data_IF_184169161269
#
_entry.id   IF_184169161269
#
_cell.length_a   1.000
_cell.length_b   1.000
_cell.length_c   1.000
_cell.angle_alpha   90.00
_cell.angle_beta   90.00
_cell.angle_gamma   90.00
#
_symmetry.space_group_name_H-M   'P 1'
#
loop_
_entity.id
_entity.type
_entity.pdbx_description
1 polymer ?
#
# COMPACT_ATOMS: atom_id res chain seq x y z
N UNK A 1 -11.26 57.49 11.93
CA UNK A 1 -10.54 56.23 12.40
C UNK A 1 -11.19 55.26 12.08
N UNK A 2 -10.22 54.40 11.03
CA UNK A 2 -10.55 53.11 10.26
C UNK A 2 -10.13 51.73 11.39
N UNK A 3 -11.49 50.68 10.73
CA UNK A 3 -10.97 49.60 11.10
C UNK A 3 -10.92 48.46 9.84
N UNK A 4 -9.82 47.72 9.36
CA UNK A 4 -9.36 47.48 8.40
C UNK A 4 -10.02 46.16 8.16
N UNK A 5 -11.02 45.55 7.48
CA UNK A 5 -11.57 43.90 7.30
C UNK A 5 -11.04 43.80 6.30
N UNK A 6 -10.08 42.16 7.19
CA UNK A 6 -9.44 41.21 6.45
C UNK A 6 -10.08 40.54 5.60
N UNK A 7 -9.76 40.59 4.19
CA UNK A 7 -10.46 39.54 3.06
C UNK A 7 -9.52 38.18 3.26
N UNK A 8 -9.96 37.49 3.75
CA UNK A 8 -9.22 35.73 3.58
C UNK A 8 -9.46 35.24 2.17
N UNK A 9 -8.57 35.35 1.53
CA UNK A 9 -8.58 34.75 0.03
C UNK A 9 -8.35 33.42 0.28
N UNK A 10 -9.72 32.52 -0.02
CA UNK A 10 -9.41 30.60 0.16
C UNK A 10 -8.88 30.48 -1.60
N UNK A 11 -7.52 30.14 -1.71
CA UNK A 11 -7.36 29.75 -3.21
C UNK A 11 -7.67 28.11 -2.99
N UNK A 12 -8.53 27.65 -3.76
CA UNK A 12 -9.50 26.81 -3.30
C UNK A 12 -8.17 26.00 -4.46
N UNK A 13 -7.51 24.74 -4.30
CA UNK A 13 -6.58 23.73 -4.89
C UNK A 13 -7.30 23.01 -5.48
N UNK A 14 -7.58 22.96 -6.58
CA UNK A 14 -8.31 22.06 -7.98
C UNK A 14 -6.90 20.69 -7.77
N UNK A 15 -7.16 19.40 -7.56
CA UNK A 15 -6.45 18.68 -7.89
C UNK A 15 -6.28 18.35 -9.17
N UNK A 16 -5.54 18.70 -10.32
CA UNK A 16 -4.95 17.98 -11.33
C UNK A 16 -4.38 17.09 -10.92
N UNK A 17 -4.68 16.18 -11.33
CA UNK A 17 -3.77 15.00 -11.81
C UNK A 17 -3.81 14.69 -13.71
N UNK A 18 -2.71 15.16 -14.30
CA UNK A 18 -2.69 14.79 -15.35
C UNK A 18 -2.48 13.31 -15.69
N UNK A 19 -3.99 12.62 -16.12
CA UNK A 19 -2.79 11.43 -17.27
C UNK A 19 -2.15 11.91 -18.88
N UNK A 20 -1.01 10.97 -18.93
CA UNK A 20 -0.28 11.06 -19.80
C UNK A 20 -0.46 10.02 -20.46
N UNK A 21 -0.58 10.46 -22.06
CA UNK A 21 -0.50 9.31 -23.18
C UNK A 21 1.41 8.83 -23.65
N UNK A 22 0.97 7.56 -24.47
CA UNK A 22 2.67 6.92 -24.79
C UNK A 22 2.58 7.12 -25.88
N UNK A 23 4.00 7.46 -26.07
CA UNK A 23 5.50 7.14 -27.49
C UNK A 23 4.77 7.53 -28.93
N UNK A 24 5.95 7.56 -29.53
CA UNK A 24 7.26 6.60 -28.95
C UNK A 24 8.75 7.44 -29.53
N UNK A 25 9.97 6.58 -29.02
CA UNK A 25 10.96 6.29 -29.88
C UNK A 25 11.37 7.26 -30.41
N UNK A 26 13.03 8.00 -29.48
CA UNK A 26 14.10 8.09 -30.92
C UNK A 26 15.39 8.88 -29.98
N UNK A 27 16.67 7.91 -29.84
CA UNK A 27 18.09 8.59 -30.23
C UNK A 27 18.89 9.22 -28.96
N UNK A 28 20.04 8.19 -28.19
CA UNK A 28 21.36 8.57 -28.31
C UNK A 28 21.77 9.62 -27.27
N UNK A 29 22.43 8.54 -26.00
CA UNK A 29 23.38 9.56 -24.90
C UNK A 29 24.44 10.16 -25.07
N UNK A 30 24.69 11.25 -24.36
CA UNK A 30 25.68 11.80 -23.76
C UNK A 30 25.71 12.04 -22.75
N UNK A 31 27.29 11.82 -22.13
CA UNK A 31 27.91 11.80 -20.91
C UNK A 31 27.82 12.86 -19.61
N UNK A 32 27.84 13.21 -18.38
CA UNK A 32 27.76 13.86 -17.60
C UNK A 32 28.92 14.84 -17.63
N UNK A 33 28.70 15.98 -17.04
CA UNK A 33 30.41 16.29 -15.99
C UNK A 33 29.64 16.57 -14.39
N UNK A 34 31.02 15.64 -13.65
CA UNK A 34 31.27 16.15 -12.34
C UNK A 34 32.28 17.41 -11.88
N UNK A 35 31.82 17.97 -10.85
CA UNK A 35 32.83 19.04 -10.42
C UNK A 35 32.46 19.41 -8.35
N UNK A 36 33.67 19.17 -7.46
CA UNK A 36 33.51 18.17 -6.57
C UNK A 36 33.57 19.76 -5.20
N UNK A 37 33.77 19.05 -4.19
CA UNK A 37 34.98 19.69 -2.84
C UNK A 37 34.28 19.90 -1.37
N UNK A 38 34.76 19.15 -0.39
CA UNK A 38 34.82 19.73 0.99
C UNK A 38 34.42 18.35 1.75
N UNK A 39 35.95 17.75 2.14
CA UNK A 39 36.92 17.70 3.32
C UNK A 39 36.03 17.52 4.34
N UNK A 40 36.20 16.14 5.13
CA UNK A 40 37.08 15.25 5.15
C UNK A 40 37.49 15.83 7.29
N UNK A 41 37.21 15.19 8.31
CA UNK A 41 37.80 14.48 8.82
C UNK A 41 37.86 12.93 9.58
N UNK A 42 39.47 12.32 9.81
CA UNK A 42 39.92 11.03 9.99
C UNK A 42 40.42 10.70 11.20
N UNK A 43 40.43 9.84 11.79
CA UNK A 43 41.32 9.08 11.89
C UNK A 43 41.40 8.54 13.69
N UNK A 44 41.85 7.28 14.30
CA UNK A 44 43.02 6.51 13.67
C UNK A 44 42.49 4.84 14.04
N UNK A 45 43.31 4.24 13.79
CA UNK A 45 43.50 2.70 13.69
C UNK A 45 44.87 2.52 14.21
N UNK A 46 44.95 1.19 15.32
CA UNK A 46 46.51 1.63 15.49
C UNK A 46 47.23 0.01 15.20
N UNK A 47 48.01 -0.44 15.09
CA UNK A 47 49.18 -1.12 14.06
C UNK A 47 49.80 -2.29 15.50
N UNK A 48 50.03 -3.03 14.74
CA UNK A 48 51.25 -4.15 15.10
C UNK A 48 51.94 -4.61 16.19
N UNK A 49 52.16 -5.98 16.56
CA UNK A 49 52.96 -6.47 17.74
C UNK A 49 54.53 -6.21 17.70
N UNK A 50 54.90 -7.34 18.51
CA UNK A 50 55.87 -7.33 18.72
C UNK A 50 55.47 -9.29 19.00
N UNK A 51 56.97 -10.08 18.03
CA UNK A 51 57.33 -11.47 18.70
C UNK A 51 58.03 -11.88 19.77
N UNK A 52 57.72 -12.71 20.38
CA UNK A 52 58.90 -13.92 20.44
C UNK A 52 58.78 -15.25 21.33
N UNK A 53 58.66 -16.73 21.69
CA UNK A 53 59.69 -17.70 20.44
C UNK A 53 59.41 -19.24 20.52
N UNK A 54 59.93 -19.84 19.56
CA UNK A 54 60.29 -21.30 18.92
C UNK A 54 59.46 -22.36 20.11
N UNK A 55 59.12 -23.60 20.06
CA UNK A 55 59.82 -24.90 19.44
C UNK A 55 58.92 -26.03 19.31
N UNK A 56 58.87 -26.01 17.87
CA UNK A 56 58.67 -27.72 17.68
C UNK A 56 58.26 -29.34 19.02
N UNK A 57 56.97 -30.03 18.10
CA UNK A 57 56.99 -30.94 17.67
C UNK A 57 55.54 -31.46 17.60
N UNK A 58 55.55 -32.80 16.58
CA UNK A 58 54.37 -33.08 15.61
C UNK A 58 53.26 -34.06 16.77
N UNK A 59 52.07 -34.16 15.89
CA UNK A 59 51.12 -34.57 16.26
C UNK A 59 49.72 -34.58 15.48
N UNK A 60 49.50 -35.85 14.63
CA UNK A 60 48.35 -35.72 14.12
C UNK A 60 46.69 -35.22 14.16
N UNK A 61 45.70 -35.33 12.88
CA UNK A 61 44.54 -35.37 12.44
C UNK A 61 43.85 -34.27 12.85
N UNK A 62 43.07 -34.12 11.43
CA UNK A 62 42.30 -33.34 10.78
C UNK A 62 41.08 -32.79 11.85
N UNK A 63 40.56 -31.66 12.12
CA UNK A 63 38.95 -31.00 12.24
C UNK A 63 39.13 -29.70 11.53
N UNK A 64 37.95 -29.31 11.02
CA UNK A 64 37.90 -27.66 10.52
C UNK A 64 36.82 -27.30 11.91
N UNK A 65 36.44 -25.39 11.82
CA UNK A 65 36.05 -25.30 13.12
C UNK A 65 34.33 -25.26 12.96
N UNK A 66 34.07 -25.18 13.73
CA UNK A 66 32.76 -25.04 14.68
C UNK A 66 32.07 -23.62 13.73
N UNK A 67 30.55 -24.97 13.41
CA UNK A 67 29.93 -24.48 13.36
C UNK A 67 28.54 -24.42 14.17
N UNK A 68 28.33 -23.05 14.72
CA UNK A 68 27.40 -23.41 15.94
C UNK A 68 25.97 -23.98 15.29
N UNK A 69 25.54 -24.82 15.85
CA UNK A 69 24.29 -25.50 15.40
C UNK A 69 23.53 -24.63 16.60
N UNK A 70 22.21 -24.29 16.34
CA UNK A 70 21.31 -23.85 17.35
C UNK A 70 20.26 -25.13 16.78
N UNK A 71 20.18 -25.96 18.04
CA UNK A 71 19.15 -26.92 18.16
C UNK A 71 17.66 -26.06 18.70
N UNK A 72 17.30 -26.04 17.64
CA UNK A 72 15.54 -25.73 18.29
C UNK A 72 14.77 -26.61 19.10
N UNK A 73 15.33 -26.53 20.53
CA UNK A 73 14.27 -27.20 21.19
C UNK A 73 13.00 -26.76 21.15
N UNK A 74 12.15 -27.50 21.05
CA UNK A 74 10.47 -27.26 21.32
C UNK A 74 9.76 -27.58 22.38
N UNK A 75 10.27 -26.63 23.46
CA UNK A 75 9.29 -26.88 24.98
C UNK A 75 9.19 -25.11 25.02
N UNK A 76 7.83 -25.12 24.85
CA UNK A 76 6.91 -24.12 25.50
C UNK A 76 6.19 -22.86 24.75
N UNK A 77 6.55 -23.33 22.91
CA UNK A 77 5.46 -22.51 22.42
C UNK A 77 6.25 -21.16 21.69
N UNK A 78 7.64 -21.05 22.24
CA UNK A 78 8.47 -19.95 22.23
C UNK A 78 10.17 -20.20 21.83
N UNK A 79 10.54 -18.88 20.60
CA UNK A 79 12.00 -19.76 20.52
C UNK A 79 12.27 -18.30 20.56
N UNK A 80 14.05 -18.25 20.80
CA UNK A 80 14.85 -17.47 20.98
C UNK A 80 16.05 -17.23 19.82
N UNK A 81 16.10 -16.12 19.19
CA UNK A 81 17.18 -16.16 18.10
C UNK A 81 18.03 -15.05 18.25
N UNK A 82 19.27 -15.19 18.28
CA UNK A 82 20.36 -14.49 18.90
C UNK A 82 21.21 -13.99 17.58
N UNK A 83 21.46 -13.10 17.40
CA UNK A 83 22.42 -12.64 16.26
C UNK A 83 22.80 -10.60 16.30
N UNK A 84 24.60 -10.59 16.11
CA UNK A 84 24.86 -9.37 16.56
C UNK A 84 24.92 -9.47 17.93
N UNK A 85 24.79 -9.90 19.07
CA UNK A 85 24.99 -9.41 20.29
C UNK A 85 23.19 -9.26 21.01
N UNK A 86 22.24 -9.65 20.00
CA UNK A 86 20.96 -9.17 20.56
C UNK A 86 20.02 -10.58 20.27
N UNK A 87 19.10 -10.47 21.19
CA UNK A 87 18.49 -11.65 21.25
C UNK A 87 16.77 -11.26 21.18
N UNK A 88 16.34 -11.90 20.55
CA UNK A 88 14.60 -11.41 19.87
C UNK A 88 13.79 -12.87 20.48
N UNK A 89 12.72 -12.46 20.89
CA UNK A 89 11.67 -14.00 21.32
C UNK A 89 10.47 -13.97 20.45
N UNK A 90 10.29 -14.69 19.89
CA UNK A 90 9.12 -15.04 18.79
C UNK A 90 8.33 -16.58 19.17
N UNK A 91 6.87 -15.85 19.67
CA UNK A 91 6.01 -16.70 20.11
C UNK A 91 4.61 -17.31 19.84
N UNK A 92 4.40 -18.18 20.88
CA UNK A 92 2.76 -18.85 20.41
C UNK A 92 2.69 -18.45 18.81
N UNK A 93 1.37 -17.97 18.40
CA UNK A 93 0.69 -18.54 16.74
C UNK A 93 2.17 -17.65 16.08
N UNK A 94 2.55 -16.78 16.17
CA UNK A 94 3.21 -15.87 15.63
C UNK A 94 4.20 -16.65 15.41
N UNK A 95 4.90 -17.79 16.00
CA UNK A 95 5.94 -18.80 15.94
C UNK A 95 5.73 -19.39 15.41
N UNK A 96 4.52 -19.71 14.94
CA UNK A 96 4.03 -21.15 13.93
C UNK A 96 4.14 -20.61 12.76
N UNK A 97 3.24 -19.48 12.76
CA UNK A 97 3.57 -19.17 11.35
C UNK A 97 4.67 -18.40 10.77
N UNK A 98 5.87 -18.03 11.92
CA UNK A 98 6.99 -17.99 11.11
C UNK A 98 8.02 -19.34 10.79
N UNK A 99 7.65 -20.17 11.71
CA UNK A 99 8.47 -21.57 11.26
C UNK A 99 7.41 -22.13 9.78
N UNK A 100 6.47 -21.96 9.78
CA UNK A 100 5.62 -22.20 8.43
C UNK A 100 5.83 -21.84 7.33
N UNK A 101 6.47 -20.09 7.37
CA UNK A 101 6.97 -19.71 6.20
C UNK A 101 8.75 -19.53 5.99
N UNK A 102 9.28 -21.01 6.78
CA UNK A 102 10.70 -21.10 6.31
C UNK A 102 11.73 -21.12 7.64
N UNK A 103 11.44 -19.57 8.89
CA UNK A 103 12.02 -19.19 9.88
C UNK A 103 13.00 -18.24 9.02
N UNK A 104 14.13 -18.69 9.62
CA UNK A 104 15.17 -17.32 8.90
C UNK A 104 15.44 -17.88 8.06
N UNK A 105 15.59 -19.08 7.14
CA UNK A 105 16.06 -19.21 5.88
C UNK A 105 14.56 -18.73 5.18
N UNK A 106 13.40 -18.55 5.52
CA UNK A 106 12.48 -17.65 4.59
C UNK A 106 12.15 -16.75 3.94
N UNK A 107 10.74 -16.24 3.23
CA UNK A 107 10.86 -15.20 2.54
C UNK A 107 10.90 -13.62 3.91
N UNK A 108 10.13 -13.88 5.01
CA UNK A 108 10.70 -13.14 6.08
C UNK A 108 11.94 -12.86 6.65
N UNK A 109 12.99 -13.64 6.72
CA UNK A 109 14.02 -13.40 7.26
C UNK A 109 14.33 -13.47 8.41
N UNK A 110 15.48 -13.06 9.07
CA UNK A 110 15.41 -12.72 10.77
C UNK A 110 14.42 -11.97 11.68
N UNK A 111 14.11 -12.31 12.78
CA UNK A 111 13.52 -11.59 13.52
C UNK A 111 14.19 -10.05 13.84
N UNK A 112 13.54 -8.78 13.60
CA UNK A 112 14.39 -7.88 14.09
C UNK A 112 13.57 -7.34 15.77
N UNK A 113 12.57 -7.69 15.97
CA UNK A 113 12.17 -7.06 17.32
C UNK A 113 11.63 -8.88 17.79
N UNK A 114 11.69 -8.39 19.39
CA UNK A 114 11.32 -9.63 20.11
C UNK A 114 9.37 -9.22 19.63
N UNK A 115 8.24 -10.08 20.18
CA UNK A 115 7.03 -10.48 19.91
C UNK A 115 6.56 -8.96 21.11
N UNK A 116 5.95 -8.31 20.21
CA UNK A 116 5.27 -7.20 20.88
C UNK A 116 3.56 -7.63 21.18
N UNK A 117 3.36 -7.06 22.47
CA UNK A 117 2.13 -7.11 23.01
C UNK A 117 1.25 -5.64 22.54
N UNK A 118 0.02 -5.72 22.07
CA UNK A 118 -0.77 -4.80 21.80
C UNK A 118 -2.01 -5.12 22.06
N UNK A 119 -3.04 -4.10 22.81
CA UNK A 119 -4.43 -3.70 22.60
C UNK A 119 -5.37 -4.66 21.60
N UNK A 120 -5.53 -5.99 21.09
CA UNK A 120 -6.24 -6.42 20.61
C UNK A 120 -5.76 -7.70 19.97
N UNK A 121 -4.13 -7.59 19.68
CA UNK A 121 -2.99 -8.25 19.12
C UNK A 121 -1.73 -8.47 19.42
N UNK A 122 -0.78 -9.18 18.99
CA UNK A 122 0.59 -9.00 19.11
C UNK A 122 1.46 -8.84 17.61
N UNK A 123 2.53 -8.54 17.56
CA UNK A 123 3.31 -8.97 16.60
C UNK A 123 4.92 -9.07 16.61
N UNK A 124 5.29 -9.51 15.89
CA UNK A 124 6.72 -9.56 15.53
C UNK A 124 7.55 -8.93 14.06
N UNK A 125 8.02 -8.34 13.95
CA UNK A 125 8.74 -7.47 12.94
C UNK A 125 9.96 -8.27 12.65
N UNK A 126 10.36 -8.66 11.15
CA UNK A 126 11.44 -9.34 10.46
C UNK A 126 12.32 -8.23 9.71
N UNK A 127 12.94 -9.22 9.05
CA UNK A 127 13.67 -8.26 8.14
C UNK A 127 13.42 -7.99 6.54
N UNK A 128 12.09 -8.69 6.42
CA UNK A 128 11.68 -8.51 5.06
C UNK A 128 10.10 -8.72 5.01
N UNK A 129 9.45 -8.60 6.64
CA UNK A 129 7.87 -8.61 6.88
C UNK A 129 7.87 -8.58 8.48
N UNK A 130 6.40 -8.95 8.33
CA UNK A 130 5.39 -8.72 9.80
C UNK A 130 4.82 -9.79 9.76
N UNK A 131 4.91 -10.52 11.16
CA UNK A 131 3.75 -11.42 11.36
C UNK A 131 3.14 -10.76 12.71
N UNK A 132 1.72 -10.35 12.24
CA UNK A 132 0.54 -9.37 13.11
C UNK A 132 -0.08 -10.92 13.53
N UNK A 133 -0.43 -11.27 14.77
CA UNK A 133 -1.85 -11.53 15.23
C UNK A 133 -3.07 -11.14 15.95
N UNK A 134 -4.12 -11.21 15.52
CA UNK A 134 -5.31 -11.41 16.23
C UNK A 134 -6.56 -12.05 16.72
N UNK A 135 -7.13 -11.75 17.61
CA UNK A 135 -7.72 -13.38 17.75
C UNK A 135 -8.49 -13.08 16.58
N UNK A 136 -9.41 -12.00 15.87
CA UNK A 136 -10.04 -12.28 14.41
C UNK A 136 -9.19 -13.20 13.40
N UNK A 137 -7.88 -12.13 13.27
CA UNK A 137 -7.36 -12.53 12.34
C UNK A 137 -6.56 -13.57 12.17
N UNK A 138 -6.03 -14.40 12.95
CA UNK A 138 -4.98 -15.10 13.40
C UNK A 138 -3.65 -14.89 13.22
N UNK A 139 -2.66 -15.51 13.12
CA UNK A 139 -1.38 -14.94 12.62
C UNK A 139 -1.48 -15.10 11.01
N UNK A 140 -1.08 -13.38 10.65
CA UNK A 140 -0.92 -13.20 9.40
C UNK A 140 0.34 -12.25 9.31
N UNK A 141 1.20 -13.24 7.83
CA UNK A 141 2.50 -12.30 7.45
C UNK A 141 1.54 -11.15 6.72
N UNK A 142 2.86 -9.49 6.88
CA UNK A 142 2.43 -8.52 5.86
C UNK A 142 3.71 -8.17 5.38
N UNK A 143 3.90 -7.94 4.31
CA UNK A 143 5.24 -7.88 3.67
C UNK A 143 5.14 -6.74 2.19
N UNK A 144 6.12 -6.31 1.86
CA UNK A 144 6.49 -5.59 0.88
C UNK A 144 5.78 -4.38 0.74
N UNK A 145 5.46 -4.03 -0.68
CA UNK A 145 4.67 -2.82 -0.79
C UNK A 145 3.43 -2.12 -0.03
N UNK A 146 2.83 -3.92 0.21
CA UNK A 146 1.42 -3.81 1.24
C UNK A 146 1.98 -3.12 3.10
N UNK A 147 2.91 -3.51 3.28
CA UNK A 147 3.19 -3.45 4.31
C UNK A 147 3.90 -1.93 4.52
N UNK A 148 4.55 -1.74 3.81
CA UNK A 148 5.06 -0.33 3.36
C UNK A 148 4.29 0.93 3.49
N UNK A 149 2.59 0.73 2.86
CA UNK A 149 1.51 1.82 2.69
C UNK A 149 1.20 1.29 4.42
N UNK A 150 0.92 0.17 4.85
CA UNK A 150 0.34 -0.07 6.31
C UNK A 150 0.95 0.46 7.11
N UNK A 151 2.67 0.52 7.34
CA UNK A 151 3.61 1.23 8.00
C UNK A 151 3.47 3.27 8.00
N UNK A 152 3.06 3.38 6.50
CA UNK A 152 2.89 4.46 6.44
C UNK A 152 1.91 5.72 7.02
N UNK A 153 1.23 4.41 7.02
CA UNK A 153 -0.73 4.79 8.19
C UNK A 153 -1.01 4.52 9.46
N UNK A 154 0.43 4.42 9.66
CA UNK A 154 0.12 4.17 11.32
C UNK A 154 -0.18 2.50 11.69
N UNK A 155 0.43 1.35 10.94
CA UNK A 155 0.08 -0.13 11.60
C UNK A 155 -1.38 -0.24 11.35
N UNK A 156 -1.43 -1.21 12.93
CA UNK A 156 -2.75 -1.58 13.20
C UNK A 156 -3.25 -0.21 14.22
N UNK A 157 -3.20 0.89 14.36
CA UNK A 157 -3.48 2.28 14.59
C UNK A 157 -4.18 2.81 13.75
N UNK A 158 -4.03 2.34 12.47
CA UNK A 158 -4.77 3.12 11.32
C UNK A 158 -6.01 2.27 11.16
N UNK A 159 -6.79 3.15 10.51
CA UNK A 159 -8.13 2.69 9.96
C UNK A 159 -7.96 1.12 9.63
N UNK A 160 -6.74 0.75 8.62
CA UNK A 160 -7.51 -0.70 8.39
C UNK A 160 -7.12 -1.75 9.46
N UNK A 161 -6.34 -1.41 10.84
CA UNK A 161 -6.62 -1.97 11.87
C UNK A 161 -5.94 -3.42 11.77
N UNK A 162 -5.93 -4.37 12.14
CA UNK A 162 -5.31 -5.77 12.10
C UNK A 162 -5.68 -6.63 10.77
N UNK A 163 -4.40 -7.51 9.77
CA UNK A 163 -4.55 -8.26 8.67
C UNK A 163 -5.97 -9.52 8.91
N UNK A 164 -6.69 -9.70 8.53
CA UNK A 164 -7.61 -10.99 8.43
C UNK A 164 -7.19 -12.12 7.14
N UNK A 165 -6.66 -11.50 6.39
CA UNK A 165 -5.98 -12.82 5.41
C UNK A 165 -4.58 -12.62 4.95
N UNK A 166 -3.66 -13.65 4.73
CA UNK A 166 -2.67 -14.08 3.71
C UNK A 166 -2.84 -12.80 2.57
N UNK A 167 -1.30 -11.89 2.27
CA UNK A 167 -1.83 -11.01 0.72
C UNK A 167 -1.74 -13.04 -0.73
N UNK A 168 -3.13 -12.48 -1.06
CA UNK A 168 -3.84 -13.14 -2.06
C UNK A 168 -3.20 -12.96 -3.70
N UNK A 169 -3.23 -13.66 -4.70
CA UNK A 169 -3.49 -13.25 -6.02
C UNK A 169 -4.75 -12.50 -6.30
N UNK A 170 -4.45 -11.47 -7.46
CA UNK A 170 -5.99 -10.87 -7.36
C UNK A 170 -5.26 -10.08 -9.35
N UNK A 171 -6.23 -10.90 -10.12
CA UNK A 171 -6.01 -10.33 -11.41
C UNK A 171 -5.24 -9.89 -11.91
N UNK A 172 -3.52 -10.19 -11.62
CA UNK A 172 -2.36 -9.52 -12.45
C UNK A 172 -1.84 -8.96 -11.03
N UNK A 173 -2.52 -9.04 -10.10
CA UNK A 173 -1.46 -7.95 -8.83
C UNK A 173 -2.03 -8.96 -7.52
N UNK A 174 -1.97 -8.47 -6.30
CA UNK A 174 -2.29 -8.90 -5.00
C UNK A 174 -3.08 -8.41 -4.66
N UNK A 175 -3.98 -8.96 -3.10
CA UNK A 175 -4.73 -8.07 -2.44
C UNK A 175 -4.75 -8.74 -0.85
N UNK A 176 -4.44 -8.10 -0.39
CA UNK A 176 -4.62 -8.39 1.37
C UNK A 176 -5.55 -7.96 2.23
N UNK A 177 -6.48 -8.53 2.74
CA UNK A 177 -7.89 -7.96 3.41
C UNK A 177 -7.09 -7.79 4.75
N UNK A 178 -7.91 -6.48 5.60
CA UNK A 178 -7.59 -6.30 6.85
C UNK A 178 -9.02 -5.80 6.79
N UNK A 179 -8.79 -5.53 8.51
CA UNK A 179 -10.43 -5.57 9.34
C UNK A 179 -11.26 -4.25 8.90
N UNK A 180 -10.57 -3.23 8.80
CA UNK A 180 -11.30 -1.87 8.29
C UNK A 180 -11.28 -1.65 7.01
N UNK A 181 -10.51 -2.38 5.95
CA UNK A 181 -10.75 -2.47 4.28
C UNK A 181 -9.63 -3.41 3.78
N UNK A 182 -9.60 -3.24 2.40
CA UNK A 182 -8.50 -3.73 1.62
C UNK A 182 -7.55 -3.34 1.41
N UNK A 183 -6.31 -3.67 1.22
CA UNK A 183 -5.13 -2.90 0.05
C UNK A 183 -4.73 -4.21 -0.58
N UNK A 184 -4.88 -3.31 -2.19
CA UNK A 184 -4.65 -3.82 -3.52
C UNK A 184 -3.50 -3.42 -3.86
N UNK A 185 -2.51 -4.29 -4.45
CA UNK A 185 -1.42 -4.04 -5.25
C UNK A 185 -1.31 -4.32 -6.84
N UNK A 186 -0.48 -3.78 -7.39
CA UNK A 186 -0.46 -4.28 -8.68
C UNK A 186 1.11 -3.30 -9.17
N UNK A 187 1.31 -4.08 -10.37
CA UNK A 187 2.72 -3.30 -11.33
C UNK A 187 2.60 -2.13 -11.11
N UNK A 188 1.25 -1.69 -11.65
CA UNK A 188 1.05 -0.30 -12.49
C UNK A 188 0.55 0.39 -11.70
N UNK A 189 -0.36 0.39 -10.48
CA UNK A 189 -0.37 1.18 -9.45
C UNK A 189 0.12 1.36 -8.15
N UNK A 190 0.57 0.04 -8.07
CA UNK A 190 1.66 0.02 -6.53
C UNK A 190 0.67 -0.22 -5.61
N UNK A 191 0.31 -0.15 -4.31
CA UNK A 191 -0.38 -0.37 -3.52
C UNK A 191 -1.49 0.15 -3.10
N UNK A 192 -2.99 0.42 -3.22
CA UNK A 192 -3.61 1.23 -2.57
C UNK A 192 -4.41 0.44 -1.38
N UNK A 193 -5.33 1.15 -0.87
CA UNK A 193 -6.24 0.90 0.02
C UNK A 193 -7.53 1.70 -0.54
N UNK A 194 -8.72 0.79 -0.08
CA UNK A 194 -10.22 0.72 -0.12
C UNK A 194 -10.90 0.15 1.16
N UNK A 195 -11.62 1.26 1.47
CA UNK A 195 -12.46 1.04 2.76
C UNK A 195 -14.00 1.36 2.33
N UNK A 196 -14.63 0.99 3.18
CA UNK A 196 -16.42 1.62 3.52
C UNK A 196 -16.84 0.98 1.93
N UNK A 197 -17.83 2.71 1.70
CA UNK A 197 -19.06 2.24 0.87
C UNK A 197 -18.56 2.13 -0.49
N UNK A 198 -17.13 2.70 -0.59
CA UNK A 198 -16.46 2.88 -2.00
C UNK A 198 -16.14 0.83 -2.20
N UNK A 199 -15.18 0.60 -0.82
CA UNK A 199 -14.63 -0.73 -1.32
C UNK A 199 -16.22 -2.14 -1.42
N UNK A 200 -17.31 -1.57 -1.02
CA UNK A 200 -18.13 -2.17 -0.92
C UNK A 200 -18.95 -2.63 -2.30
N UNK A 201 -18.97 -0.91 -3.12
CA UNK A 201 -19.20 -0.49 -4.47
C UNK A 201 -18.24 -1.30 -5.42
N UNK A 202 -17.39 -1.50 -4.83
CA UNK A 202 -15.90 -1.77 -6.20
C UNK A 202 -16.11 -3.30 -5.92
N UNK A 203 -16.48 -4.00 -5.07
CA UNK A 203 -16.53 -5.69 -4.52
C UNK A 203 -17.53 -5.84 -5.70
N UNK A 204 -18.88 -5.32 -5.57
CA UNK A 204 -19.82 -5.64 -6.01
C UNK A 204 -20.02 -5.00 -7.66
N UNK A 205 -18.76 -4.41 -8.03
CA UNK A 205 -18.76 -4.18 -9.62
C UNK A 205 -17.77 -5.51 -9.96
N UNK A 206 -17.44 -6.24 -9.31
CA UNK A 206 -16.24 -7.53 -9.77
C UNK A 206 -15.16 -7.21 -9.42
N UNK A 207 -14.77 -6.41 -8.75
CA UNK A 207 -13.20 -5.81 -7.69
C UNK A 207 -12.19 -5.42 -9.48
N UNK A 208 -11.29 -6.41 -8.96
CA UNK A 208 -10.04 -6.07 -9.72
C UNK A 208 -10.43 -6.62 -11.68
N UNK A 209 -11.04 -7.89 -11.47
CA UNK A 209 -11.69 -8.63 -12.56
C UNK A 209 -12.56 -8.18 -12.96
N UNK A 210 -13.25 -6.84 -12.23
CA UNK A 210 -14.49 -6.19 -12.80
C UNK A 210 -14.30 -4.79 -13.83
N UNK A 211 -14.69 -4.10 -14.25
CA UNK A 211 -14.75 -3.13 -15.52
C UNK A 211 -14.10 -2.18 -14.51
N UNK A 212 -14.35 -2.07 -13.81
CA UNK A 212 -12.68 -0.56 -13.39
C UNK A 212 -11.46 -1.06 -13.16
N UNK A 213 -10.95 -2.21 -13.34
CA UNK A 213 -9.66 -2.71 -12.94
C UNK A 213 -8.86 -2.40 -11.88
N UNK A 214 -7.48 -2.16 -11.29
CA UNK A 214 -7.07 -1.80 -9.93
C UNK A 214 -7.07 -0.22 -9.72
N UNK A 215 -7.46 0.03 -8.61
CA UNK A 215 -7.41 1.57 -7.68
C UNK A 215 -6.04 1.82 -8.53
N UNK A 216 -6.37 3.41 -8.47
CA UNK A 216 -4.97 3.85 -9.06
C UNK A 216 -4.56 4.80 -8.04
N UNK A 217 -5.57 5.29 -7.14
CA UNK A 217 -5.17 5.99 -5.99
C UNK A 217 -6.14 5.01 -4.56
N UNK A 218 -5.64 5.89 -3.58
CA UNK A 218 -6.61 5.21 -1.86
C UNK A 218 -7.63 6.14 -1.60
N UNK A 219 -8.85 5.69 -0.99
CA UNK A 219 -9.30 6.70 -0.76
C UNK A 219 -8.95 8.67 -0.64
N UNK A 220 -9.51 9.38 -1.24
CA UNK A 220 -9.36 10.61 -0.91
C UNK A 220 -10.79 11.21 -0.61
N UNK A 221 -10.45 12.24 0.48
CA UNK A 221 -11.43 12.80 1.16
C UNK A 221 -11.92 14.10 0.34
N UNK A 222 -13.38 14.14 0.17
CA UNK A 222 -13.92 15.41 -0.15
C UNK A 222 -14.56 16.29 0.84
N UNK A 223 -14.88 17.64 0.67
CA UNK A 223 -15.33 18.13 1.53
C UNK A 223 -16.93 17.87 1.35
N UNK A 224 -17.78 17.28 0.97
CA UNK A 224 -19.20 16.34 1.17
C UNK A 224 -19.11 14.81 0.96
N UNK A 225 -18.00 14.18 0.87
CA UNK A 225 -17.69 12.78 0.64
C UNK A 225 -16.26 12.37 0.41
N UNK A 226 -16.32 11.40 -0.66
CA UNK A 226 -14.92 10.58 -0.84
C UNK A 226 -14.99 10.15 -2.17
N UNK A 227 -14.00 9.86 -3.22
CA UNK A 227 -13.67 9.10 -4.42
C UNK A 227 -12.32 8.67 -4.17
N UNK A 228 -12.69 7.26 -4.80
CA UNK A 228 -11.23 6.75 -5.23
C UNK A 228 -10.91 6.45 -6.92
N UNK A 229 -9.95 6.92 -7.51
CA UNK A 229 -9.71 6.31 -9.09
C UNK A 229 -9.47 5.04 -9.09
N UNK A 230 -9.56 4.70 -10.43
CA UNK A 230 -9.53 3.46 -10.47
C UNK A 230 -8.99 3.01 -12.55
N UNK A 231 -8.33 2.40 -12.46
CA UNK A 231 -7.88 2.19 -14.09
C UNK A 231 -8.85 3.27 -14.78
N UNK A 232 -10.50 2.14 -15.11
CA UNK A 232 -10.89 2.84 -15.76
C UNK A 232 -12.33 3.63 -15.40
N UNK A 233 -11.94 4.12 -14.28
CA UNK A 233 -13.18 5.37 -14.08
C UNK A 233 -12.54 5.42 -12.43
N UNK A 234 -13.79 5.62 -11.66
CA UNK A 234 -13.71 6.05 -10.14
C UNK A 234 -15.11 5.61 -9.66
N UNK A 235 -15.17 5.50 -8.78
CA UNK A 235 -16.08 5.33 -7.30
C UNK A 235 -16.31 6.64 -6.38
N UNK A 236 -17.41 7.59 -6.63
CA UNK A 236 -17.82 8.69 -5.69
C UNK A 236 -18.44 8.05 -4.63
N UNK A 237 -18.42 8.78 -3.44
CA UNK A 237 -19.13 8.69 -2.55
C UNK A 237 -19.67 9.95 -2.12
N UNK A 238 -20.70 9.77 -1.35
CA UNK A 238 -21.44 10.68 -0.52
C UNK A 238 -22.52 10.29 0.42
N UNK A 239 -22.73 11.08 1.96
CA UNK A 239 -23.58 10.42 2.59
C UNK A 239 -24.77 10.41 2.53
N UNK A 240 -25.24 11.65 1.09
CA UNK A 240 -26.53 11.86 0.48
C UNK A 240 -26.67 10.64 -0.73
N UNK A 241 -25.92 10.41 -1.42
CA UNK A 241 -26.33 9.56 -2.41
C UNK A 241 -25.66 7.80 -2.66
N UNK A 242 -24.88 7.69 -1.64
CA UNK A 242 -24.00 6.16 -1.33
C UNK A 242 -22.98 6.32 -2.88
N UNK A 243 -22.28 5.08 -2.17
CA UNK A 243 -20.99 5.03 -3.71
C UNK A 243 -21.20 4.36 -5.14
N UNK A 244 -21.21 5.51 -5.94
CA UNK A 244 -21.61 5.28 -7.39
C UNK A 244 -20.25 5.02 -8.27
N UNK A 245 -20.68 4.43 -9.46
CA UNK A 245 -19.04 4.09 -10.27
C UNK A 245 -19.61 5.27 -11.22
N UNK A 246 -18.71 6.16 -12.07
CA UNK A 246 -18.80 7.14 -13.18
C UNK A 246 -17.56 6.68 -13.32
N UNK A 247 -17.68 6.27 -14.92
CA UNK A 247 -16.78 5.59 -16.22
C UNK A 247 -17.01 6.71 -17.53
N UNK A 248 -15.74 5.75 -18.19
CA UNK A 248 -15.85 6.15 -20.11
C UNK A 248 -16.49 7.71 -19.78
N UNK A 249 -17.22 7.81 -21.20
CA UNK A 249 -17.68 9.21 -21.77
C UNK A 249 -18.91 10.20 -21.09
N UNK A 250 -19.49 9.27 -19.55
CA UNK A 250 -19.80 10.23 -18.66
C UNK A 250 -18.95 10.91 -17.79
N UNK A 251 -17.94 9.89 -17.78
CA UNK A 251 -17.04 10.70 -16.66
C UNK A 251 -16.21 11.51 -17.29
N UNK A 252 -15.70 11.59 -18.27
CA UNK A 252 -14.69 12.76 -19.40
C UNK A 252 -15.61 14.34 -19.33
N UNK A 253 -17.00 13.44 -19.77
CA UNK A 253 -18.07 14.62 -19.60
C UNK A 253 -17.98 15.82 -18.31
N UNK A 254 -18.55 14.84 -17.15
CA UNK A 254 -18.65 15.65 -15.63
C UNK A 254 -17.35 15.52 -14.75
N UNK A 255 -16.10 15.50 -15.49
CA UNK A 255 -14.47 15.76 -15.87
C UNK A 255 -14.74 17.64 -15.90
N UNK A 256 -14.84 17.66 -16.90
CA UNK A 256 -15.00 18.58 -18.43
C UNK A 256 -15.72 20.10 -16.81
N UNK A 257 -16.82 19.44 -16.38
CA UNK A 257 -17.40 20.74 -15.83
C UNK A 257 -16.84 20.39 -14.55
N UNK A 258 -16.17 20.00 -14.42
CA UNK A 258 -15.61 19.96 -12.64
C UNK A 258 -15.76 19.07 -11.40
N UNK A 259 -16.33 18.04 -11.89
CA UNK A 259 -17.01 17.00 -11.42
C UNK A 259 -17.92 17.11 -10.27
N UNK A 260 -17.72 16.79 -9.13
CA UNK A 260 -18.70 16.91 -7.81
C UNK A 260 -18.85 18.33 -7.68
N UNK A 261 -17.76 19.45 -7.82
CA UNK A 261 -18.11 20.73 -7.47
C UNK A 261 -18.71 21.76 -8.45
N UNK A 262 -18.69 20.63 -9.47
CA UNK A 262 -20.13 21.18 -10.38
C UNK A 262 -21.37 21.54 -10.27
N UNK A 263 -22.03 22.02 -11.10
CA UNK A 263 -23.57 22.35 -10.92
C UNK A 263 -24.49 20.99 -11.05
N UNK A 264 -23.84 19.95 -11.47
CA UNK A 264 -24.41 17.98 -11.41
C UNK A 264 -23.94 17.78 -9.92
N UNK A 265 -23.11 18.16 -8.88
CA UNK A 265 -22.87 17.85 -7.60
C UNK A 265 -22.21 16.00 -7.82
N UNK A 266 -22.62 15.26 -6.95
CA UNK A 266 -22.18 13.91 -6.72
C UNK A 266 -22.86 12.87 -7.74
N UNK A 267 -22.96 11.84 -7.88
CA UNK A 267 -23.45 10.91 -8.85
C UNK A 267 -24.86 10.35 -7.70
N UNK A 268 -25.76 9.58 -8.01
CA UNK A 268 -27.10 9.28 -7.64
C UNK A 268 -27.36 8.02 -7.72
N UNK A 269 -26.77 7.50 -9.06
CA UNK A 269 -27.04 5.83 -9.49
C UNK A 269 -25.50 5.83 -10.23
N UNK A 270 -25.39 4.31 -10.27
CA UNK A 270 -24.69 3.83 -11.48
C UNK A 270 -25.41 4.48 -12.65
N UNK A 271 -24.60 3.90 -14.35
CA UNK A 271 -25.25 4.04 -15.22
C UNK A 271 -26.12 2.95 -15.59
N UNK A 272 -27.16 3.55 -16.51
CA UNK A 272 -28.21 2.74 -16.30
C UNK A 272 -28.49 2.52 -18.38
N UNK A 273 -28.73 1.86 -18.89
CA UNK A 273 -29.50 1.11 -20.10
C UNK A 273 -29.93 3.02 -20.67
N UNK A 274 -30.34 3.36 -21.53
CA UNK A 274 -31.33 3.72 -22.34
C UNK A 274 -31.24 3.29 -23.75
N UNK A 275 -32.26 3.75 -24.38
CA UNK A 275 -32.23 3.59 -26.31
C UNK A 275 -31.20 4.00 -26.72
N UNK A 276 -30.29 3.22 -27.20
CA UNK A 276 -29.25 4.30 -27.73
C UNK A 276 -27.73 4.56 -26.90
N UNK A 277 -28.10 4.23 -25.82
CA UNK A 277 -26.86 4.84 -25.06
C UNK A 277 -27.28 4.39 -23.40
N UNK A 278 -26.11 5.02 -22.93
CA UNK A 278 -26.28 4.99 -21.12
C UNK A 278 -26.81 6.40 -20.44
N UNK A 279 -27.17 6.40 -19.25
CA UNK A 279 -27.60 7.54 -18.43
C UNK A 279 -27.25 7.40 -17.04
N UNK A 280 -26.64 8.60 -16.38
CA UNK A 280 -26.45 8.30 -15.41
C UNK A 280 -26.68 9.43 -14.38
N UNK A 281 -27.42 9.58 -13.17
CA UNK A 281 -27.65 10.35 -12.54
C UNK A 281 -27.09 11.07 -11.58
N UNK A 282 -27.44 12.52 -11.78
CA UNK A 282 -26.64 13.34 -10.62
C UNK A 282 -27.26 14.22 -9.83
N UNK A 283 -26.78 14.58 -8.39
CA UNK A 283 -27.42 15.46 -7.58
C UNK A 283 -28.79 16.66 -8.49
N UNK A 284 -28.00 17.38 -9.17
CA UNK A 284 -28.51 18.81 -10.29
C UNK A 284 -28.29 18.13 -11.85
N UNK A 285 -28.75 16.49 -12.35
CA UNK A 285 -29.14 16.45 -13.35
C UNK A 285 -28.93 15.09 -13.74
N UNK A 286 -29.12 14.77 -15.58
CA UNK A 286 -28.79 14.11 -15.37
C UNK A 286 -27.63 13.91 -16.71
N UNK A 287 -26.61 12.91 -17.13
CA UNK A 287 -25.83 12.96 -18.06
C UNK A 287 -26.16 11.64 -18.80
N UNK A 288 -25.88 12.11 -20.29
CA UNK A 288 -26.38 10.54 -21.07
C UNK A 288 -25.24 10.87 -22.11
N UNK A 289 -25.01 9.25 -22.40
CA UNK A 289 -23.62 8.97 -23.51
C UNK A 289 -24.70 8.11 -24.42
N UNK A 290 -24.97 8.77 -25.35
CA UNK A 290 -25.55 8.00 -27.16
C UNK A 290 -23.89 7.21 -27.65
N UNK A 291 -24.60 6.36 -27.83
CA UNK A 291 -23.37 5.48 -28.52
C UNK A 291 -23.46 5.85 -30.10
N UNK A 292 -24.51 5.66 -30.38
CA UNK A 292 -24.70 6.22 -31.96
C UNK A 292 -24.01 8.03 -31.83
N UNK A 293 -23.07 8.14 -32.76
CA UNK A 293 -22.42 9.21 -33.22
C UNK A 293 -21.56 9.42 -32.02
N UNK A 294 -21.84 8.68 -30.34
CA UNK A 294 -20.74 9.05 -29.49
C UNK A 294 -20.84 10.24 -28.80
N UNK A 295 -22.54 11.02 -28.93
CA UNK A 295 -22.46 12.21 -28.52
C UNK A 295 -23.12 12.06 -26.86
N UNK A 296 -22.46 12.72 -25.78
CA UNK A 296 -22.65 13.14 -24.71
C UNK A 296 -23.79 14.58 -24.62
N UNK A 297 -24.90 14.24 -23.79
CA UNK A 297 -26.27 15.16 -23.35
C UNK A 297 -26.26 15.30 -22.10
N UNK A 298 -26.24 16.73 -21.82
CA UNK A 298 -26.04 16.96 -20.37
C UNK A 298 -27.36 17.69 -20.01
N UNK A 299 -28.43 17.39 -19.17
CA UNK A 299 -29.71 17.46 -18.49
C UNK A 299 -29.88 18.04 -17.47
N UNK A 300 -29.61 19.34 -16.95
CA UNK A 300 -30.12 19.85 -15.50
C UNK A 300 -31.66 19.43 -15.20
N UNK A 301 -31.30 19.98 -13.72
CA UNK A 301 -32.81 19.84 -13.19
C UNK A 301 -33.62 21.46 -13.01
#
# INVERSE_FOLDING_TARGET
MGRKGRLAVWVSAGCAVLAAAASPVGASATSAPVVPGGTRVAAPAPAAAPQEGAAVQRGARRAAPTGERVEARPASGSAEYSYDGQTFTVRGAILERYLAEGAEHGALGRPVTSEVVLPGGAFTHFQNGSVYWSPTGGARVVRGSVRDLWEAHGWETSFLDYPVSEEGPAGGGAVQRFRGGDVYWSPATGPQFLRGAILQRYLAAGAETGPLGFPVTSEVGLRAGAFTSFQNGAVYWSPRSGAHVVQGRILGAWAGLGWESSGFGYPTSGERPVAGGVVQDFEGGQITHLHDGDVVRLHHR
#
